data_IF_893116095945
#
_entry.id   IF_893116095945
#
_cell.length_a   1.000
_cell.length_b   1.000
_cell.length_c   1.000
_cell.angle_alpha   90.00
_cell.angle_beta   90.00
_cell.angle_gamma   90.00
#
_symmetry.space_group_name_H-M   'P 1'
#
loop_
_entity.id
_entity.type
_entity.pdbx_description
1 polymer ?
#
# COMPACT_ATOMS: atom_id res chain seq x y z
N UNK A 1 33.73 79.62 -69.22
CA UNK A 1 34.46 78.75 -69.76
C UNK A 1 34.80 77.85 -68.07
N UNK A 2 33.42 77.17 -68.56
CA UNK A 2 33.38 75.98 -67.26
C UNK A 2 34.39 74.99 -67.59
N UNK A 3 35.53 74.06 -66.95
CA UNK A 3 36.15 73.53 -66.70
C UNK A 3 35.45 72.24 -66.03
N UNK A 4 34.43 71.33 -66.18
CA UNK A 4 33.58 70.76 -65.35
C UNK A 4 34.76 68.94 -64.89
N UNK A 5 35.72 68.91 -64.33
CA UNK A 5 36.21 68.01 -63.74
C UNK A 5 35.43 66.72 -63.56
N UNK A 6 35.21 66.04 -64.21
CA UNK A 6 34.68 64.33 -64.23
C UNK A 6 35.46 63.64 -62.95
N UNK A 7 35.00 63.79 -61.80
CA UNK A 7 35.44 62.97 -60.74
C UNK A 7 34.77 61.53 -60.65
N UNK A 8 33.91 61.40 -61.26
CA UNK A 8 33.05 60.16 -60.98
C UNK A 8 33.38 58.62 -61.64
N UNK A 9 34.69 58.98 -62.64
CA UNK A 9 34.70 57.48 -63.38
C UNK A 9 36.34 57.31 -62.35
N UNK A 10 36.53 57.19 -61.69
CA UNK A 10 37.82 56.50 -60.96
C UNK A 10 37.36 55.52 -59.03
N UNK A 11 36.48 55.74 -58.97
CA UNK A 11 35.64 55.24 -57.49
C UNK A 11 34.85 54.29 -58.01
N UNK A 12 34.59 53.70 -59.22
CA UNK A 12 33.90 52.33 -60.45
C UNK A 12 34.70 51.70 -60.53
N UNK A 13 36.12 51.74 -60.68
CA UNK A 13 37.13 51.13 -61.07
C UNK A 13 37.50 49.99 -60.07
N UNK A 14 37.51 50.87 -58.80
CA UNK A 14 38.21 50.05 -57.46
C UNK A 14 37.50 48.99 -56.93
N UNK A 15 36.10 48.95 -57.31
CA UNK A 15 34.98 48.34 -56.80
C UNK A 15 35.21 46.63 -57.58
N UNK A 16 35.33 46.86 -58.87
CA UNK A 16 35.39 45.98 -59.02
C UNK A 16 36.21 44.29 -59.18
N UNK A 17 37.69 44.96 -58.73
CA UNK A 17 38.74 44.19 -58.27
C UNK A 17 38.10 43.27 -56.81
N UNK A 18 37.49 43.93 -55.99
CA UNK A 18 36.28 43.20 -54.98
C UNK A 18 35.33 42.35 -55.82
N UNK A 19 34.75 41.97 -56.88
CA UNK A 19 33.83 41.25 -57.43
C UNK A 19 34.49 39.65 -57.47
N UNK A 20 35.74 39.41 -58.09
CA UNK A 20 36.09 38.30 -57.79
C UNK A 20 36.45 37.19 -56.54
N UNK A 21 36.48 38.18 -55.43
CA UNK A 21 37.28 37.82 -53.94
C UNK A 21 35.21 37.50 -53.34
N UNK A 22 34.72 37.44 -53.81
CA UNK A 22 33.42 37.33 -53.05
C UNK A 22 33.05 35.70 -53.50
N UNK A 23 33.39 35.24 -54.62
CA UNK A 23 33.05 33.74 -54.87
C UNK A 23 34.02 33.03 -54.38
N UNK A 24 35.27 33.55 -54.09
CA UNK A 24 36.57 32.52 -53.31
C UNK A 24 36.60 32.66 -52.34
N UNK A 25 35.90 33.63 -51.24
CA UNK A 25 35.37 33.44 -50.25
C UNK A 25 34.37 32.47 -49.56
N UNK A 26 32.88 32.40 -50.64
CA UNK A 26 32.25 31.87 -50.87
C UNK A 26 32.89 30.29 -50.84
N UNK A 27 33.60 29.92 -52.00
CA UNK A 27 33.89 28.93 -52.33
C UNK A 27 35.26 28.13 -51.30
N UNK A 28 35.44 28.70 -50.14
CA UNK A 28 36.54 28.55 -49.31
C UNK A 28 35.93 28.36 -47.68
N UNK A 29 34.52 29.25 -47.74
CA UNK A 29 33.96 29.14 -46.08
C UNK A 29 32.53 28.30 -46.05
N UNK A 30 31.80 28.18 -47.88
CA UNK A 30 31.01 27.20 -47.39
C UNK A 30 31.01 25.59 -47.15
N UNK A 31 32.35 24.86 -48.07
CA UNK A 31 32.57 23.64 -47.63
C UNK A 31 32.88 23.41 -45.96
N UNK A 32 33.38 24.82 -44.91
CA UNK A 32 33.78 24.55 -43.85
C UNK A 32 32.28 24.92 -42.81
N UNK A 33 31.87 26.07 -43.15
CA UNK A 33 30.34 25.87 -43.08
C UNK A 33 29.25 25.15 -42.98
N UNK A 34 29.28 23.85 -44.16
CA UNK A 34 28.47 23.33 -44.58
C UNK A 34 29.07 21.81 -43.47
N UNK A 35 30.23 21.61 -43.44
CA UNK A 35 30.99 20.32 -42.27
C UNK A 35 30.62 20.80 -40.71
N UNK A 36 30.29 22.40 -40.88
CA UNK A 36 30.65 22.52 -39.34
C UNK A 36 28.98 22.38 -38.66
N UNK A 37 28.05 22.68 -39.44
CA UNK A 37 26.50 22.77 -39.19
C UNK A 37 25.87 20.88 -38.71
N UNK A 38 26.60 20.51 -39.40
CA UNK A 38 25.80 18.51 -38.43
C UNK A 38 26.55 18.26 -37.30
N UNK A 39 27.57 19.15 -36.85
CA UNK A 39 28.93 18.92 -35.92
C UNK A 39 27.64 20.33 -34.79
N UNK A 40 27.12 20.67 -34.96
CA UNK A 40 26.85 22.09 -34.13
C UNK A 40 25.17 21.76 -34.11
N UNK A 41 24.41 20.44 -34.90
CA UNK A 41 22.87 20.30 -34.88
C UNK A 41 22.88 19.18 -34.15
N UNK A 42 24.42 18.07 -34.42
CA UNK A 42 24.42 17.24 -33.25
C UNK A 42 24.49 17.13 -31.54
N UNK A 43 25.54 18.47 -31.34
CA UNK A 43 25.68 19.29 -30.65
C UNK A 43 24.01 19.73 -29.57
N UNK A 44 23.76 20.29 -30.23
CA UNK A 44 22.41 20.97 -30.01
C UNK A 44 21.19 19.80 -29.71
N UNK A 45 21.37 19.00 -30.28
CA UNK A 45 20.19 17.45 -30.25
C UNK A 45 21.06 16.31 -28.59
N UNK A 46 22.23 16.64 -28.57
CA UNK A 46 22.78 16.12 -26.77
C UNK A 46 22.22 16.94 -25.96
N UNK A 47 22.46 18.39 -25.86
CA UNK A 47 22.02 19.21 -25.30
C UNK A 47 20.32 18.83 -24.96
N UNK A 48 19.93 18.89 -26.17
CA UNK A 48 18.63 19.12 -25.95
C UNK A 48 17.90 17.68 -25.21
N UNK A 49 18.74 16.82 -25.75
CA UNK A 49 18.11 15.02 -25.12
C UNK A 49 18.52 14.57 -23.52
N UNK A 50 19.82 15.35 -23.69
CA UNK A 50 20.26 15.22 -22.28
C UNK A 50 19.24 16.04 -21.21
N UNK A 51 18.52 17.10 -21.53
CA UNK A 51 17.88 18.25 -20.72
C UNK A 51 16.50 17.17 -20.79
N UNK A 52 15.90 16.83 -21.78
CA UNK A 52 14.57 15.76 -21.78
C UNK A 52 14.92 14.80 -21.18
N UNK A 53 15.90 13.62 -21.21
CA UNK A 53 15.92 12.83 -20.30
C UNK A 53 16.37 13.39 -18.81
N UNK A 54 17.34 13.99 -18.39
CA UNK A 54 16.92 14.49 -16.89
C UNK A 54 15.85 15.25 -15.91
N UNK A 55 14.63 15.86 -17.22
CA UNK A 55 13.47 16.22 -16.67
C UNK A 55 12.47 15.34 -16.62
N UNK A 56 12.84 13.91 -17.53
CA UNK A 56 11.50 12.33 -17.53
C UNK A 56 12.03 12.35 -16.12
N UNK A 57 13.33 12.07 -16.04
CA UNK A 57 14.03 11.20 -14.91
C UNK A 57 13.53 11.47 -13.59
N UNK A 58 13.69 12.93 -13.27
CA UNK A 58 12.76 13.79 -12.11
C UNK A 58 11.74 13.37 -11.87
N UNK A 59 10.99 13.84 -13.42
CA UNK A 59 9.42 13.94 -13.32
C UNK A 59 8.90 12.33 -12.60
N UNK A 60 9.74 11.58 -12.94
CA UNK A 60 9.58 9.88 -12.95
C UNK A 60 9.70 9.75 -11.03
N UNK A 61 10.83 10.28 -10.44
CA UNK A 61 11.19 10.13 -9.42
C UNK A 61 10.14 10.65 -8.49
N UNK A 62 9.54 12.22 -8.96
CA UNK A 62 8.19 13.02 -8.09
C UNK A 62 7.14 11.97 -8.04
N UNK A 63 6.71 11.57 -9.25
CA UNK A 63 5.51 10.50 -9.38
C UNK A 63 6.01 9.18 -8.37
N UNK A 64 7.02 8.67 -8.13
CA UNK A 64 7.58 7.78 -7.27
C UNK A 64 7.34 7.87 -5.65
N UNK A 65 7.90 9.26 -5.55
CA UNK A 65 7.50 9.72 -4.14
C UNK A 65 6.49 10.41 -3.96
N UNK A 66 5.10 10.53 -5.12
CA UNK A 66 3.87 11.16 -4.58
C UNK A 66 3.61 9.35 -4.44
N UNK A 67 3.24 8.64 -5.20
CA UNK A 67 2.66 7.21 -5.26
C UNK A 67 3.27 6.74 -3.31
N UNK A 68 4.40 6.67 -2.82
CA UNK A 68 4.65 6.42 -1.42
C UNK A 68 4.24 7.16 -0.56
N UNK A 69 4.13 8.52 -0.67
CA UNK A 69 3.18 9.60 0.15
C UNK A 69 1.78 8.68 0.20
N UNK A 70 0.99 8.62 -0.98
CA UNK A 70 0.01 8.34 -1.26
C UNK A 70 -0.27 7.13 -0.46
N UNK A 71 0.85 5.99 -0.77
CA UNK A 71 0.54 4.94 -0.25
C UNK A 71 0.47 5.01 1.52
N UNK A 72 1.45 5.69 1.66
CA UNK A 72 1.39 5.96 3.35
C UNK A 72 0.16 6.73 3.79
N UNK A 73 -0.33 7.74 2.90
CA UNK A 73 -1.46 8.21 3.73
C UNK A 73 -2.74 7.40 3.31
N UNK A 74 -3.07 6.47 2.70
CA UNK A 74 -3.87 5.62 2.56
C UNK A 74 -3.69 4.72 3.56
N UNK A 75 -2.68 3.96 4.35
CA UNK A 75 -2.64 2.81 5.37
C UNK A 75 -3.04 4.20 6.68
N UNK A 76 -2.49 5.34 6.89
CA UNK A 76 -2.61 6.11 8.00
C UNK A 76 -4.36 6.47 8.04
N UNK A 77 -5.06 6.66 7.27
CA UNK A 77 -6.46 6.75 6.84
C UNK A 77 -7.21 5.37 7.49
N UNK A 78 -6.71 4.11 7.08
CA UNK A 78 -6.96 2.74 7.04
C UNK A 78 -6.94 2.45 8.62
N UNK A 79 -5.77 2.90 8.94
CA UNK A 79 -5.33 2.72 10.58
C UNK A 79 -6.70 3.68 11.55
N UNK A 80 -6.52 4.87 11.17
CA UNK A 80 -7.61 6.04 12.28
C UNK A 80 -8.97 5.63 11.92
N UNK A 81 -9.31 4.81 10.62
CA UNK A 81 -10.97 4.08 10.55
C UNK A 81 -10.81 2.89 11.75
N UNK A 82 -9.88 1.88 11.61
CA UNK A 82 -9.97 0.65 12.22
C UNK A 82 -9.76 1.02 13.54
N UNK A 83 -8.87 1.96 14.08
CA UNK A 83 -8.62 2.54 15.54
C UNK A 83 -10.75 3.36 16.03
N UNK A 84 -11.16 4.16 15.55
CA UNK A 84 -12.40 4.49 15.89
C UNK A 84 -13.56 3.54 15.60
N UNK A 85 -12.92 2.81 14.86
CA UNK A 85 -14.19 1.42 14.62
C UNK A 85 -14.54 0.56 16.19
N UNK A 86 -13.20 0.44 16.73
CA UNK A 86 -12.61 -0.45 17.92
C UNK A 86 -12.93 0.41 18.74
N UNK A 87 -12.70 1.86 19.25
CA UNK A 87 -13.35 2.48 20.35
C UNK A 87 -14.73 2.89 20.14
N UNK A 88 -15.46 2.92 19.31
CA UNK A 88 -16.56 2.23 19.04
C UNK A 88 -17.72 1.55 18.86
N UNK A 89 -16.91 0.40 19.24
CA UNK A 89 -17.83 -0.97 19.81
C UNK A 89 -18.09 -0.86 20.83
N UNK A 90 -17.91 -0.15 21.91
CA UNK A 90 -18.03 -0.49 23.02
C UNK A 90 -17.90 -1.82 24.05
N UNK A 91 -16.97 -2.01 22.95
CA UNK A 91 -15.98 -3.70 24.14
C UNK A 91 -15.01 -2.99 24.38
N UNK A 92 -15.09 -4.06 26.06
CA UNK A 92 -13.47 -3.84 26.75
C UNK A 92 -12.45 -4.44 25.74
N UNK A 93 -11.89 -3.78 25.14
CA UNK A 93 -10.55 -4.62 24.41
C UNK A 93 -9.04 -3.54 25.35
N UNK A 94 -8.36 -4.16 26.17
CA UNK A 94 -7.29 -4.06 26.66
C UNK A 94 -6.50 -2.86 26.24
N UNK A 95 -4.95 -3.40 26.38
CA UNK A 95 -3.73 -2.79 25.70
C UNK A 95 -3.84 -2.98 24.51
N UNK A 96 -4.38 -3.07 23.13
CA UNK A 96 -3.74 -3.51 22.15
C UNK A 96 -2.67 -2.21 20.89
N UNK A 97 -2.39 -2.88 20.26
CA UNK A 97 -1.16 -2.10 19.24
C UNK A 97 -2.02 -2.90 18.03
N UNK A 98 -1.83 -1.58 17.58
CA UNK A 98 -2.53 -2.09 15.85
C UNK A 98 -1.62 -2.86 15.04
N UNK A 99 -1.58 -3.20 14.01
CA UNK A 99 -0.44 -4.50 13.13
C UNK A 99 -1.30 -4.58 11.95
N UNK A 100 0.00 -4.14 10.99
CA UNK A 100 -0.62 -4.15 9.51
C UNK A 100 -0.19 -5.59 9.37
N UNK A 101 -1.03 -6.08 8.14
CA UNK A 101 -0.88 -7.44 7.31
C UNK A 101 0.18 -7.40 6.44
N UNK A 102 1.26 -8.42 6.93
CA UNK A 102 2.57 -8.11 5.54
C UNK A 102 2.02 -9.42 4.48
N UNK A 103 1.10 -10.59 5.05
CA UNK A 103 0.69 -11.75 4.03
C UNK A 103 -0.10 -12.22 4.84
N UNK A 104 -0.83 -13.50 4.19
CA UNK A 104 -1.94 -13.95 3.96
C UNK A 104 -1.65 -15.62 4.00
N UNK A 105 -2.25 -16.54 4.53
CA UNK A 105 -2.26 -18.02 4.70
C UNK A 105 -3.44 -18.58 4.71
N UNK A 106 -3.74 -20.02 4.08
CA UNK A 106 -5.36 -20.12 4.24
C UNK A 106 -5.49 -20.56 5.99
N UNK A 107 -4.43 -20.89 7.14
CA UNK A 107 -4.92 -20.67 7.92
C UNK A 107 -4.11 -19.80 9.24
N UNK A 108 -3.66 -18.54 8.79
CA UNK A 108 -3.15 -17.16 9.33
C UNK A 108 -2.66 -16.50 8.81
N UNK A 109 -2.12 -15.42 9.22
CA UNK A 109 -2.01 -14.57 8.79
C UNK A 109 -0.18 -14.17 9.34
N UNK A 110 0.50 -13.35 8.46
CA UNK A 110 1.82 -12.23 9.11
C UNK A 110 1.56 -11.14 9.15
N UNK A 111 1.69 -10.44 10.54
CA UNK A 111 1.11 -9.14 10.80
C UNK A 111 2.47 -8.54 11.32
N UNK A 112 3.02 -6.95 10.93
CA UNK A 112 3.87 -5.76 11.38
C UNK A 112 3.54 -5.70 12.40
N UNK A 113 4.14 -6.18 13.57
CA UNK A 113 4.12 -5.88 15.29
C UNK A 113 5.20 -5.79 16.26
N UNK A 114 5.80 -5.07 16.16
CA UNK A 114 7.00 -5.16 17.14
C UNK A 114 6.40 -5.59 18.79
N UNK A 115 7.12 -6.58 19.39
CA UNK A 115 6.75 -6.79 20.78
C UNK A 115 5.56 -7.47 20.60
N UNK A 116 4.93 -8.38 19.94
CA UNK A 116 3.81 -9.60 20.17
C UNK A 116 4.46 -10.36 21.08
N UNK A 117 3.68 -10.60 22.19
CA UNK A 117 3.97 -11.94 22.45
C UNK A 117 3.57 -13.42 22.00
N UNK A 118 4.03 -14.38 22.25
CA UNK A 118 3.24 -15.46 21.35
C UNK A 118 1.89 -15.93 22.61
N UNK A 119 1.43 -16.34 22.24
CA UNK A 119 -0.17 -16.45 22.82
C UNK A 119 -0.89 -14.90 23.18
N UNK A 120 -0.66 -14.23 22.54
CA UNK A 120 -1.33 -12.96 22.66
C UNK A 120 -2.89 -13.18 21.90
N UNK A 121 -3.81 -12.90 22.09
CA UNK A 121 -4.81 -12.22 21.30
C UNK A 121 -4.69 -11.32 19.83
N UNK A 122 -5.49 -11.80 19.08
CA UNK A 122 -5.48 -10.68 17.99
C UNK A 122 -6.73 -10.79 17.44
N UNK A 123 -7.17 -9.06 17.79
CA UNK A 123 -8.35 -8.95 17.44
C UNK A 123 -9.04 -7.75 15.71
N UNK A 124 -10.15 -7.91 15.51
CA UNK A 124 -10.49 -7.13 14.47
C UNK A 124 -10.65 -5.38 14.24
N UNK A 125 -10.91 -4.71 13.69
CA UNK A 125 -11.70 -3.90 14.09
C UNK A 125 -12.59 -3.59 15.00
N UNK A 126 -13.44 -4.86 14.93
CA UNK A 126 -14.62 -4.53 15.42
C UNK A 126 -14.37 -4.97 17.16
N UNK A 127 -13.22 -4.95 17.57
CA UNK A 127 -12.85 -6.05 18.73
C UNK A 127 -13.29 -7.47 18.91
N UNK A 128 -13.35 -8.18 17.70
CA UNK A 128 -13.60 -9.37 17.55
C UNK A 128 -12.61 -10.36 17.64
N UNK A 129 -12.36 -11.43 18.13
CA UNK A 129 -11.31 -12.35 18.17
C UNK A 129 -10.84 -13.02 16.77
N UNK A 130 -9.89 -12.64 16.08
CA UNK A 130 -9.55 -13.34 14.91
C UNK A 130 -8.68 -14.57 14.82
N UNK A 131 -7.57 -14.48 16.01
CA UNK A 131 -6.86 -15.79 16.63
C UNK A 131 -5.73 -15.11 17.52
N UNK A 132 -4.16 -16.24 17.20
CA UNK A 132 -3.32 -16.22 18.35
C UNK A 132 -2.15 -15.89 17.54
N UNK A 133 -1.38 -15.20 18.13
CA UNK A 133 0.21 -14.94 17.78
C UNK A 133 0.92 -16.47 18.41
N UNK A 134 1.38 -17.17 17.17
CA UNK A 134 1.72 -18.31 17.30
C UNK A 134 3.32 -18.31 17.51
N UNK A 135 4.25 -17.49 16.84
CA UNK A 135 5.57 -16.76 16.78
C UNK A 135 5.65 -15.44 16.37
N UNK A 136 6.64 -14.99 17.54
CA UNK A 136 6.89 -13.39 17.25
C UNK A 136 8.61 -13.27 17.01
N UNK A 137 9.17 -12.17 15.86
CA UNK A 137 10.24 -12.03 15.80
C UNK A 137 10.53 -10.87 15.58
N UNK A 138 10.13 -10.31 16.59
CA UNK A 138 10.95 -8.84 17.15
C UNK A 138 9.78 -7.85 16.04
N UNK A 139 9.89 -7.94 14.41
CA UNK A 139 9.22 -7.02 13.97
C UNK A 139 8.03 -7.32 13.22
N UNK A 140 7.94 -8.83 13.31
CA UNK A 140 6.39 -9.34 12.70
C UNK A 140 5.87 -10.73 13.57
N UNK A 141 5.12 -10.58 13.92
CA UNK A 141 4.66 -12.12 14.16
C UNK A 141 3.62 -13.01 13.45
N UNK A 142 3.22 -13.78 13.46
CA UNK A 142 2.60 -14.79 12.82
C UNK A 142 1.23 -15.41 14.01
N UNK A 143 0.12 -14.91 13.00
CA UNK A 143 -1.26 -15.18 13.70
C UNK A 143 -1.49 -16.78 13.41
N UNK A 144 -1.97 -17.79 14.00
CA UNK A 144 -2.84 -19.00 13.53
C UNK A 144 -4.27 -18.62 13.55
N UNK A 145 -5.02 -18.94 12.84
CA UNK A 145 -6.70 -18.86 12.79
C UNK A 145 -6.69 -20.38 13.18
N UNK A 146 -6.54 -20.68 14.71
CA UNK A 146 -7.16 -22.01 15.19
C UNK A 146 -8.14 -21.58 16.26
N UNK A 147 -9.14 -23.33 16.21
CA UNK A 147 -10.02 -23.32 17.26
C UNK A 147 -9.88 -22.46 18.61
N UNK A 148 -10.52 -21.34 19.26
CA UNK A 148 -10.68 -21.17 20.73
C UNK A 148 -11.91 -21.85 21.38
N UNK A 149 -11.27 -22.17 22.56
CA UNK A 149 -12.86 -22.23 23.35
C UNK A 149 -13.69 -21.04 23.46
N UNK A 150 -14.48 -21.35 23.01
CA UNK A 150 -16.32 -20.41 23.74
C UNK A 150 -16.33 -20.68 24.33
N UNK A 151 -16.94 -19.47 25.48
CA UNK A 151 -17.88 -19.50 26.54
C UNK A 151 -19.10 -19.06 26.31
N UNK A 152 -20.16 -19.57 26.32
CA UNK A 152 -21.39 -19.01 26.04
C UNK A 152 -22.80 -19.21 27.36
N UNK A 153 -22.88 -18.81 27.88
CA UNK A 153 -23.22 -19.07 29.49
C UNK A 153 -22.34 -19.72 30.79
N UNK A 154 -22.89 -20.76 30.53
CA UNK A 154 -22.11 -22.21 31.51
C UNK A 154 -21.25 -22.66 31.02
N UNK A 155 -21.79 -22.66 29.41
CA UNK A 155 -21.81 -23.81 28.60
C UNK A 155 -19.95 -23.47 27.59
N UNK A 156 -19.24 -24.71 27.58
CA UNK A 156 -17.99 -24.57 26.44
C UNK A 156 -18.53 -24.96 25.37
N UNK A 157 -17.64 -24.74 24.00
CA UNK A 157 -17.05 -25.17 22.91
C UNK A 157 -16.32 -24.66 22.37
N UNK A 158 -15.77 -25.42 21.15
CA UNK A 158 -14.96 -24.88 20.58
C UNK A 158 -15.72 -23.98 18.93
N UNK A 159 -14.90 -22.78 18.97
CA UNK A 159 -15.04 -21.84 17.79
C UNK A 159 -13.98 -21.88 16.69
N UNK A 160 -14.43 -22.53 15.65
CA UNK A 160 -13.34 -22.59 14.64
C UNK A 160 -13.85 -21.23 14.01
N UNK A 161 -12.63 -20.86 13.83
CA UNK A 161 -12.35 -19.59 12.77
C UNK A 161 -12.46 -19.28 11.18
N UNK A 162 -13.32 -18.92 10.41
CA UNK A 162 -13.51 -18.96 9.32
C UNK A 162 -14.97 -20.17 8.78
N UNK A 163 -14.98 -20.79 9.49
CA UNK A 163 -16.15 -22.22 9.87
C UNK A 163 -17.46 -20.82 10.79
N UNK A 164 -16.97 -20.44 11.90
CA UNK A 164 -17.53 -19.25 12.77
C UNK A 164 -18.63 -20.41 13.24
N UNK A 165 -18.17 -21.93 13.59
CA UNK A 165 -19.33 -22.60 14.25
C UNK A 165 -18.93 -22.86 15.44
N UNK A 166 -19.68 -22.97 16.56
CA UNK A 166 -19.22 -23.39 17.98
C UNK A 166 -19.75 -24.98 18.00
N UNK A 167 -18.34 -25.97 18.52
CA UNK A 167 -18.76 -27.12 18.32
C UNK A 167 -18.66 -27.88 19.70
N UNK A 168 -18.71 -28.82 20.10
CA UNK A 168 -18.74 -29.45 21.52
C UNK A 168 -19.38 -29.17 22.34
N UNK A 169 -20.64 -28.30 22.38
CA UNK A 169 -21.70 -27.63 23.37
C UNK A 169 -22.12 -28.89 23.78
N UNK A 170 -22.11 -29.60 25.29
CA UNK A 170 -23.45 -30.11 25.87
C UNK A 170 -24.58 -30.47 24.70
N UNK A 171 -25.38 -31.51 24.70
CA UNK A 171 -26.52 -31.61 23.86
C UNK A 171 -27.94 -31.41 24.97
N UNK A 172 -27.21 -31.17 26.00
CA UNK A 172 -28.53 -30.34 26.70
C UNK A 172 -28.66 -29.18 27.47
N UNK A 173 -27.68 -28.89 26.63
CA UNK A 173 -27.08 -27.27 26.88
C UNK A 173 -28.65 -26.14 26.19
N UNK A 174 -29.15 -25.28 27.28
CA UNK A 174 -30.37 -24.39 26.90
C UNK A 174 -30.36 -23.38 26.40
N UNK A 175 -29.15 -22.88 25.49
CA UNK A 175 -28.61 -21.67 25.14
C UNK A 175 -29.51 -21.35 24.28
N UNK A 176 -29.67 -19.85 23.85
CA UNK A 176 -31.12 -18.82 22.43
C UNK A 176 -30.29 -18.26 21.84
N UNK A 177 -30.86 -18.42 20.42
CA UNK A 177 -30.09 -17.15 19.40
C UNK A 177 -30.07 -15.88 20.28
N UNK A 178 -28.50 -15.53 19.70
CA UNK A 178 -28.71 -14.20 20.89
C UNK A 178 -27.60 -13.77 21.52
N UNK A 179 -27.20 -15.08 21.88
CA UNK A 179 -26.51 -15.10 23.28
C UNK A 179 -24.88 -15.59 22.77
N UNK A 180 -24.03 -14.11 23.81
CA UNK A 180 -22.74 -14.04 23.65
C UNK A 180 -21.62 -14.89 23.58
N UNK A 181 -21.11 -15.11 22.79
CA UNK A 181 -19.76 -15.93 23.01
C UNK A 181 -18.32 -15.72 23.18
N UNK A 182 -17.77 -15.94 24.46
CA UNK A 182 -16.55 -14.88 24.43
C UNK A 182 -15.13 -16.45 24.77
N UNK A 183 -14.15 -15.38 24.59
CA UNK A 183 -13.02 -16.63 25.03
C UNK A 183 -12.78 -16.90 26.70
N UNK A 184 -12.12 -17.70 26.89
CA UNK A 184 -11.86 -17.55 28.30
C UNK A 184 -11.46 -16.56 29.12
N UNK A 185 -10.24 -15.21 28.09
CA UNK A 185 -9.48 -14.45 28.38
C UNK A 185 -10.71 -13.08 27.90
N UNK A 186 -12.03 -13.38 27.97
CA UNK A 186 -12.87 -12.29 27.91
C UNK A 186 -13.38 -11.83 26.44
N UNK A 187 -12.00 -12.18 25.42
CA UNK A 187 -12.54 -11.43 23.71
C UNK A 187 -13.65 -11.81 23.22
N UNK A 188 -14.51 -11.25 22.67
CA UNK A 188 -15.43 -11.65 22.17
C UNK A 188 -15.68 -12.24 20.66
N UNK A 189 -15.61 -13.75 20.73
CA UNK A 189 -15.82 -14.36 19.91
C UNK A 189 -16.81 -14.38 18.45
N UNK A 190 -17.85 -13.97 18.78
CA UNK A 190 -19.82 -13.64 18.12
C UNK A 190 -21.07 -13.99 18.72
N UNK A 191 -21.71 -14.40 18.46
CA UNK A 191 -23.24 -14.23 18.92
C UNK A 191 -23.68 -15.46 18.54
N UNK A 192 -24.38 -16.61 18.70
CA UNK A 192 -25.08 -17.47 18.69
C UNK A 192 -26.05 -16.86 17.53
N UNK A 193 -26.21 -17.37 16.01
CA UNK A 193 -26.74 -17.22 15.31
C UNK A 193 -28.09 -17.59 15.48
N UNK A 194 -28.23 -19.25 15.71
CA UNK A 194 -29.72 -20.29 16.21
C UNK A 194 -29.21 -20.84 17.84
N UNK A 195 -30.06 -21.24 18.02
CA UNK A 195 -30.00 -22.56 18.92
C UNK A 195 -28.84 -23.54 18.37
N UNK A 196 -28.16 -24.42 19.96
CA UNK A 196 -27.71 -25.69 19.49
C UNK A 196 -28.49 -26.71 18.65
N UNK A 197 -27.74 -27.13 17.40
CA UNK A 197 -28.59 -28.39 17.30
C UNK A 197 -27.83 -29.89 17.53
N UNK A 198 -28.43 -30.74 18.28
CA UNK A 198 -27.48 -32.17 18.66
C UNK A 198 -27.00 -32.30 17.48
N UNK A 199 -25.65 -33.00 17.25
CA UNK A 199 -24.65 -33.42 16.31
C UNK A 199 -24.99 -35.06 16.64
N UNK A 200 -24.62 -35.93 14.62
CA UNK A 200 -24.64 -36.97 14.59
C UNK A 200 -24.40 -37.70 16.12
N UNK A 201 -23.49 -37.47 17.07
CA UNK A 201 -23.20 -38.30 17.95
C UNK A 201 -24.39 -38.55 19.58
N UNK A 202 -25.06 -37.72 19.25
CA UNK A 202 -25.87 -37.25 20.31
C UNK A 202 -25.69 -36.87 21.94
N UNK A 203 -24.58 -36.87 21.33
CA UNK A 203 -23.62 -36.11 23.23
C UNK A 203 -23.28 -35.04 22.71
N UNK A 204 -22.85 -34.16 21.63
CA UNK A 204 -22.69 -32.63 21.56
C UNK A 204 -23.38 -32.24 20.53
N UNK A 205 -23.35 -30.80 20.44
CA UNK A 205 -24.02 -30.14 19.78
C UNK A 205 -23.31 -28.79 19.28
N UNK A 206 -23.93 -28.51 17.99
CA UNK A 206 -23.12 -27.27 17.29
C UNK A 206 -24.26 -26.05 17.24
N UNK A 207 -23.65 -25.41 17.31
CA UNK A 207 -24.25 -23.67 16.85
C UNK A 207 -23.80 -22.34 16.18
N UNK A 208 -24.14 -22.21 15.21
CA UNK A 208 -23.47 -21.06 14.33
C UNK A 208 -23.61 -19.77 14.72
N UNK A 209 -22.17 -18.99 14.77
CA UNK A 209 -22.05 -17.74 15.15
C UNK A 209 -22.04 -16.51 13.94
N UNK A 210 -22.83 -15.43 14.66
CA UNK A 210 -22.58 -14.19 13.30
C UNK A 210 -22.07 -13.12 14.65
N UNK A 211 -21.96 -12.18 13.79
CA UNK A 211 -21.12 -10.98 14.56
C UNK A 211 -19.47 -11.07 14.48
N UNK A 212 -18.69 -12.16 14.43
CA UNK A 212 -17.46 -12.72 14.16
C UNK A 212 -16.49 -12.05 13.55
N UNK A 213 -15.42 -11.94 13.89
CA UNK A 213 -14.10 -11.19 13.33
C UNK A 213 -13.63 -11.69 12.14
N UNK A 214 -13.94 -10.30 10.96
CA UNK A 214 -13.34 -9.96 9.54
C UNK A 214 -12.01 -10.63 9.58
N UNK A 215 -11.73 -12.09 9.32
CA UNK A 215 -10.85 -12.69 8.35
C UNK A 215 -9.56 -11.96 6.88
N UNK A 216 -10.50 -10.72 6.38
CA UNK A 216 -10.29 -10.63 5.37
C UNK A 216 -9.41 -8.70 5.26
N UNK A 217 -9.88 -8.51 6.57
CA UNK A 217 -9.80 -6.77 7.47
C UNK A 217 -7.90 -6.35 7.37
N UNK A 218 -7.53 -5.25 6.87
CA UNK A 218 -6.23 -4.93 6.55
C UNK A 218 -5.57 -4.68 7.35
N UNK A 219 -6.38 -4.04 8.89
CA UNK A 219 -5.39 -3.56 9.91
C UNK A 219 -6.07 -4.58 11.46
N UNK A 220 -5.21 -5.25 11.73
CA UNK A 220 -5.23 -5.97 13.35
C UNK A 220 -5.16 -5.89 14.32
N UNK A 221 -5.34 -5.72 15.54
CA UNK A 221 -4.90 -5.51 16.72
C UNK A 221 -4.28 -6.74 17.92
N UNK A 222 -3.37 -6.27 17.95
CA UNK A 222 -2.54 -7.12 18.87
C UNK A 222 -2.72 -7.28 20.49
N UNK A 223 -3.22 -7.97 21.22
CA UNK A 223 -3.10 -7.25 22.77
C UNK A 223 -1.93 -7.42 23.40
N UNK A 224 -1.41 -6.65 24.17
CA UNK A 224 -0.01 -6.41 24.49
C UNK A 224 -0.15 -6.45 26.57
N UNK A 225 -1.00 -7.14 27.06
CA UNK A 225 -0.88 -7.30 27.79
C UNK A 225 -0.12 -8.10 28.69
#
# INVERSE_FOLDING_TARGET
>A
MFVQLDLSRSRRRRRWWLLPLVPAVLWFCLPRLAAALPAAAARADRVIGARYTARLDALQQENFALHQRLAASADAVAENKALRSLLGSGRAVGCVTPARVLARTPGGLTLACPDAAPGAAVLDAGGRYAGTVTNSDGNCCTVAFTAAAGLCGSCFGLATPGKWVLTGLPADCTLTAGEIVTTPGGDWLGMLAAAPVPDADGLTASAPLTDTADLHAAVYFVRTD
#
